data_IF_060051446505
#
_entry.id   IF_060051446505
#
_cell.length_a   1.000
_cell.length_b   1.000
_cell.length_c   1.000
_cell.angle_alpha   90.00
_cell.angle_beta   90.00
_cell.angle_gamma   90.00
#
_symmetry.space_group_name_H-M   'P 1'
#
loop_
_entity.id
_entity.type
_entity.pdbx_description
1 polymer ?
#
# COMPACT_ATOMS: atom_id res chain seq x y z
N UNK A 1 -9.62 -10.20 10.21
CA UNK A 1 -8.71 -9.16 9.19
C UNK A 1 -9.52 -9.06 8.42
N UNK A 2 -9.91 -7.58 8.25
CA UNK A 2 -10.18 -7.37 6.87
C UNK A 2 -8.73 -7.08 5.76
N UNK A 3 -9.79 -7.13 4.50
CA UNK A 3 -8.88 -6.87 3.25
C UNK A 3 -9.31 -5.28 2.90
N UNK A 4 -8.60 -4.75 2.89
CA UNK A 4 -8.03 -3.28 2.04
C UNK A 4 -7.35 -2.57 0.85
N UNK A 5 -7.50 -1.97 0.09
CA UNK A 5 -6.40 -1.56 -0.92
C UNK A 5 -6.28 -0.07 -0.87
N UNK A 6 -5.02 0.37 -0.67
CA UNK A 6 -4.24 1.75 -0.80
C UNK A 6 -3.95 1.85 -2.33
N UNK A 7 -4.82 2.82 -2.75
CA UNK A 7 -4.23 3.67 -4.08
C UNK A 7 -3.59 4.59 -4.17
N UNK A 8 -2.05 4.28 -4.57
CA UNK A 8 -1.59 5.39 -4.78
C UNK A 8 -1.23 6.59 -5.92
N UNK A 9 -1.50 8.12 -6.28
CA UNK A 9 -1.67 8.63 -7.47
C UNK A 9 -0.25 9.14 -7.32
N UNK A 10 -0.13 9.79 -9.04
CA UNK A 10 1.34 9.95 -9.93
C UNK A 10 2.55 9.93 -9.07
N UNK A 11 2.82 8.56 -9.05
CA UNK A 11 4.34 7.78 -8.77
C UNK A 11 4.36 7.01 -9.73
N UNK A 12 5.74 6.78 -10.02
CA UNK A 12 6.99 5.71 -11.34
C UNK A 12 6.15 6.36 -12.62
N UNK A 13 5.75 7.71 -12.91
CA UNK A 13 5.19 8.27 -13.82
C UNK A 13 6.07 8.96 -14.50
N UNK A 14 7.04 8.67 -16.17
CA UNK A 14 7.45 9.40 -16.65
C UNK A 14 9.00 9.34 -16.05
N UNK A 15 9.90 8.43 -14.94
CA UNK A 15 10.68 8.36 -14.34
C UNK A 15 10.59 8.97 -12.79
N UNK A 16 9.67 9.88 -12.50
CA UNK A 16 9.37 11.09 -11.40
C UNK A 16 8.68 9.99 -9.75
N UNK A 17 8.91 10.86 -9.25
CA UNK A 17 8.71 10.01 -7.95
C UNK A 17 8.92 8.34 -7.59
N UNK A 18 9.85 7.90 -8.03
CA UNK A 18 10.24 6.95 -7.91
C UNK A 18 10.20 6.27 -6.58
N UNK A 19 9.47 4.90 -6.46
CA UNK A 19 9.04 3.97 -5.50
C UNK A 19 9.35 2.74 -5.82
N UNK A 20 10.33 2.33 -5.29
CA UNK A 20 10.29 0.25 -5.15
C UNK A 20 8.86 -0.19 -3.96
N UNK A 21 8.71 -1.07 -5.33
CA UNK A 21 7.79 -2.02 -4.49
C UNK A 21 7.57 -2.51 -3.41
N UNK A 22 9.06 -3.42 -3.20
CA UNK A 22 9.84 -3.69 -2.16
C UNK A 22 10.04 -2.76 -1.33
N UNK A 23 10.41 -1.65 -1.20
CA UNK A 23 10.23 -0.81 0.05
C UNK A 23 9.09 -0.16 0.01
N UNK A 24 7.67 -0.16 -0.27
CA UNK A 24 6.51 0.12 -0.13
C UNK A 24 6.03 -1.06 0.50
N UNK A 25 6.35 -2.24 0.58
CA UNK A 25 5.87 -2.99 1.19
C UNK A 25 6.00 -3.30 2.45
N UNK A 26 7.90 -2.90 3.02
CA UNK A 26 8.66 -2.67 3.95
C UNK A 26 7.85 -1.85 4.95
N UNK A 27 7.49 -0.48 4.28
CA UNK A 27 7.21 0.67 4.55
C UNK A 27 5.41 0.10 5.43
N UNK A 28 4.99 -0.45 4.62
CA UNK A 28 3.57 -1.11 5.32
C UNK A 28 3.39 -2.25 6.36
N UNK A 29 4.29 -2.84 6.04
CA UNK A 29 4.86 -4.09 6.75
C UNK A 29 5.13 -3.52 8.29
N UNK A 30 5.98 -2.74 8.46
CA UNK A 30 6.34 -1.51 9.68
C UNK A 30 5.63 -1.26 10.60
N UNK A 31 4.10 -0.32 9.35
CA UNK A 31 2.84 0.14 10.34
C UNK A 31 1.94 -0.97 10.79
N UNK A 32 2.52 -2.69 10.79
CA UNK A 32 1.76 -3.92 11.56
C UNK A 32 0.54 -4.32 10.11
N UNK A 33 0.43 -3.79 8.88
CA UNK A 33 -0.52 -4.67 8.10
C UNK A 33 0.05 -5.82 7.55
N UNK A 34 -0.28 -6.72 7.37
CA UNK A 34 0.18 -7.59 6.59
C UNK A 34 -0.42 -8.22 5.31
N UNK A 35 -0.58 -9.91 5.06
CA UNK A 35 -0.46 -10.29 3.43
C UNK A 35 -0.26 -9.55 2.67
N UNK A 36 0.89 -8.55 2.68
CA UNK A 36 1.04 -6.95 1.36
C UNK A 36 1.21 -8.08 -0.09
N UNK A 37 0.72 -7.42 -0.75
CA UNK A 37 0.73 -7.52 -2.18
C UNK A 37 0.67 -6.37 -2.88
N UNK A 38 1.81 -6.31 -3.59
CA UNK A 38 1.57 -4.65 -5.11
C UNK A 38 1.73 -5.18 -6.03
N UNK A 39 0.70 -4.15 -7.14
CA UNK A 39 0.21 -4.60 -8.50
C UNK A 39 1.32 -3.66 -8.91
N UNK A 40 2.52 -4.21 -9.95
CA UNK A 40 3.01 -3.96 -10.69
C UNK A 40 3.85 -2.81 -10.42
N UNK A 41 4.39 -1.64 -10.89
CA UNK A 41 5.05 -0.20 -10.27
C UNK A 41 3.85 0.84 -10.10
N UNK A 42 2.79 0.73 -10.12
CA UNK A 42 1.34 1.37 -9.86
C UNK A 42 1.31 2.19 -8.16
N UNK A 43 1.97 1.34 -7.47
CA UNK A 43 1.69 1.66 -5.99
C UNK A 43 0.49 1.37 -5.28
N UNK A 44 -0.16 0.60 -6.05
CA UNK A 44 -1.31 0.19 -5.57
C UNK A 44 -1.16 -1.47 -4.68
N UNK A 45 -1.93 -0.92 -3.62
CA UNK A 45 -1.24 -2.32 -2.19
C UNK A 45 -2.24 -3.17 -1.82
N UNK A 46 -2.46 -4.15 -2.21
CA UNK A 46 -4.02 -4.71 -1.03
C UNK A 46 -2.93 -5.37 0.22
N UNK A 47 -3.95 -5.15 1.18
CA UNK A 47 -3.08 -5.62 2.57
C UNK A 47 -4.27 -6.18 3.46
N UNK A 48 -3.92 -6.62 4.36
CA UNK A 48 -5.24 -6.96 5.71
C UNK A 48 -4.37 -6.08 6.94
N UNK A 49 -5.61 -5.84 7.75
CA UNK A 49 -5.34 -5.39 8.90
C UNK A 49 -6.43 -6.13 10.04
N UNK A 50 -6.28 -6.16 11.84
CA UNK A 50 -7.28 -6.30 12.11
C UNK A 50 -7.74 -5.41 13.01
N UNK A 51 -7.60 -3.42 12.47
CA UNK A 51 -8.06 -3.12 12.93
C UNK A 51 -9.24 -2.32 11.90
N UNK A 52 -10.50 -2.38 12.17
CA UNK A 52 -11.42 -1.41 11.55
C UNK A 52 -11.04 0.07 11.26
N UNK A 53 -11.00 0.88 10.71
CA UNK A 53 -10.61 1.72 10.38
C UNK A 53 -12.28 2.49 10.06
N UNK A 54 -12.98 2.69 11.46
CA UNK A 54 -14.18 3.44 11.56
C UNK A 54 -14.16 5.01 11.57
N UNK A 55 -13.15 5.57 10.11
CA UNK A 55 -13.61 6.76 9.80
C UNK A 55 -14.78 7.34 9.17
N UNK A 56 -15.67 7.92 10.19
CA UNK A 56 -16.72 8.49 10.21
C UNK A 56 -16.00 10.02 8.88
N UNK A 57 -16.80 9.99 8.03
CA UNK A 57 -16.28 11.54 6.89
C UNK A 57 -16.90 12.68 7.60
#
# INVERSE_FOLDING_TARGET
MQTYIAILRGINVSGQKLIKMDKLREALASLGFSNLATYIQSGNVVFQTATEDNLTL
#
